data_IF_465657125564
#
_entry.id   IF_465657125564
#
_cell.length_a   1.000
_cell.length_b   1.000
_cell.length_c   1.000
_cell.angle_alpha   90.00
_cell.angle_beta   90.00
_cell.angle_gamma   90.00
#
_symmetry.space_group_name_H-M   'P 1'
#
loop_
_entity.id
_entity.type
_entity.pdbx_description
1 polymer ?
#
# COMPACT_ATOMS: atom_id res chain seq x y z
N UNK A 1 12.74 40.46 -2.59
CA UNK A 1 12.40 38.62 -2.99
C UNK A 1 11.60 37.79 -2.07
N UNK A 2 10.39 38.07 -2.38
CA UNK A 2 9.42 37.60 -2.11
C UNK A 2 8.88 36.03 -1.57
N UNK A 3 9.56 35.32 -0.06
CA UNK A 3 9.27 33.65 0.03
C UNK A 3 8.17 33.12 -0.54
N UNK A 4 8.48 32.09 -1.50
CA UNK A 4 7.64 31.36 -1.65
C UNK A 4 7.08 30.83 -0.76
N UNK A 5 5.67 30.75 -0.30
CA UNK A 5 5.43 30.62 0.72
C UNK A 5 5.15 28.61 0.44
N UNK A 6 5.89 28.00 1.37
CA UNK A 6 5.81 26.59 0.79
C UNK A 6 4.06 25.95 1.81
N UNK A 7 3.56 25.90 0.21
CA UNK A 7 2.24 25.23 1.17
C UNK A 7 2.56 23.88 1.56
N UNK A 8 1.95 23.97 2.67
CA UNK A 8 2.17 22.76 3.72
C UNK A 8 1.18 22.11 4.30
N UNK A 9 0.34 20.97 4.33
CA UNK A 9 -0.71 20.51 4.85
C UNK A 9 0.21 19.58 6.19
N UNK A 10 -0.29 19.49 7.29
CA UNK A 10 -0.25 18.27 8.81
C UNK A 10 -1.46 17.25 7.87
N UNK A 11 -0.54 16.34 8.19
CA UNK A 11 -1.18 15.10 7.85
C UNK A 11 -2.10 14.05 9.56
N UNK A 12 -2.92 13.72 9.72
CA UNK A 12 -3.21 13.31 11.44
C UNK A 12 -2.87 12.04 10.89
N UNK A 13 -2.19 11.06 11.49
CA UNK A 13 -2.51 9.82 12.05
C UNK A 13 -4.00 9.21 12.49
N UNK A 14 -4.35 8.65 11.89
CA UNK A 14 -6.20 8.06 12.05
C UNK A 14 -5.90 6.65 12.91
N UNK A 15 -4.98 5.76 12.32
CA UNK A 15 -4.62 4.55 12.60
C UNK A 15 -3.33 4.08 12.11
N UNK A 16 -3.09 2.70 13.02
CA UNK A 16 -1.82 2.23 12.66
C UNK A 16 -2.29 0.61 12.34
N UNK A 17 -1.48 -0.01 11.31
CA UNK A 17 -1.83 -1.58 11.17
C UNK A 17 -0.63 -2.29 11.57
N UNK A 18 -1.13 -3.84 12.04
CA UNK A 18 -0.28 -4.47 12.81
C UNK A 18 -0.27 -5.43 11.91
N UNK A 19 0.61 -6.58 11.85
CA UNK A 19 1.04 -6.83 10.69
C UNK A 19 2.38 -8.13 11.40
N UNK A 20 2.65 -9.43 10.65
CA UNK A 20 3.41 -10.44 11.44
C UNK A 20 4.83 -9.66 10.58
N UNK A 21 5.02 -8.50 10.14
CA UNK A 21 6.46 -8.07 9.77
C UNK A 21 6.78 -6.87 10.22
N UNK A 22 7.74 -7.20 11.60
CA UNK A 22 8.41 -6.21 12.88
C UNK A 22 9.18 -5.83 11.91
N UNK A 23 9.66 -5.88 10.69
CA UNK A 23 11.20 -5.43 10.25
C UNK A 23 10.58 -5.27 8.21
N UNK A 24 11.49 -4.47 8.02
CA UNK A 24 11.46 -4.30 6.40
C UNK A 24 11.51 -5.46 5.41
N UNK A 25 12.00 -6.54 5.90
CA UNK A 25 12.32 -8.12 5.85
C UNK A 25 11.17 -9.19 5.56
N UNK A 26 11.38 -9.42 4.52
CA UNK A 26 10.21 -10.27 3.97
C UNK A 26 8.81 -9.86 3.46
N UNK A 27 8.46 -8.29 3.59
CA UNK A 27 7.21 -7.68 3.17
C UNK A 27 7.19 -8.00 1.66
N UNK A 28 6.08 -8.43 1.17
CA UNK A 28 5.41 -8.73 -0.20
C UNK A 28 5.75 -6.69 -0.68
N UNK A 29 6.52 -6.91 -1.97
CA UNK A 29 6.97 -5.78 -2.37
C UNK A 29 5.58 -4.67 -3.06
N UNK A 30 4.25 -5.21 -2.85
CA UNK A 30 3.11 -4.56 -3.32
C UNK A 30 2.50 -5.42 -2.42
N UNK A 31 1.06 -4.85 -2.18
CA UNK A 31 -0.22 -5.31 -1.61
C UNK A 31 -0.68 -6.37 -2.59
N UNK A 32 -1.41 -7.17 -2.22
CA UNK A 32 -2.06 -8.11 -3.13
C UNK A 32 -1.30 -9.25 -3.48
N UNK A 33 0.01 -9.43 -3.17
CA UNK A 33 0.84 -10.54 -3.87
C UNK A 33 0.72 -11.66 -3.08
N UNK A 34 0.60 -11.79 -1.72
CA UNK A 34 -0.20 -12.83 -0.62
C UNK A 34 -1.04 -12.92 0.31
N UNK A 35 -2.11 -13.12 -0.61
CA UNK A 35 -3.46 -12.80 0.01
C UNK A 35 -3.27 -13.77 1.66
N UNK A 36 -2.78 -14.46 2.11
CA UNK A 36 -2.98 -15.09 3.17
C UNK A 36 -2.18 -13.89 4.48
N UNK A 37 -1.77 -13.32 4.11
CA UNK A 37 -1.46 -12.48 5.01
C UNK A 37 -2.71 -11.37 5.81
N UNK A 38 -2.32 -11.50 6.87
CA UNK A 38 -3.91 -10.08 7.91
C UNK A 38 -2.78 -9.42 8.26
N UNK A 39 -3.61 -8.46 8.75
CA UNK A 39 -2.89 -7.25 9.49
C UNK A 39 -4.43 -7.00 9.91
N UNK A 40 -4.41 -6.10 10.87
CA UNK A 40 -5.36 -5.28 11.95
C UNK A 40 -5.26 -3.87 11.57
N UNK A 41 -6.00 -2.84 11.05
CA UNK A 41 -6.06 -1.84 11.62
C UNK A 41 -6.94 -1.27 12.71
N UNK A 42 -6.04 -0.34 13.55
CA UNK A 42 -6.47 -0.06 14.74
C UNK A 42 -6.38 1.23 14.99
N UNK A 43 -7.25 2.21 14.99
CA UNK A 43 -7.49 3.28 15.05
C UNK A 43 -6.80 4.32 16.32
N UNK A 44 -6.35 4.98 16.19
CA UNK A 44 -5.87 5.93 17.24
C UNK A 44 -7.67 6.50 18.29
N UNK A 45 -7.30 6.87 19.17
CA UNK A 45 -7.89 6.97 20.19
C UNK A 45 -9.46 7.94 19.84
N UNK A 46 -8.92 9.40 19.12
CA UNK A 46 -9.55 10.37 18.45
C UNK A 46 -10.46 9.91 17.30
N UNK A 47 -9.96 8.97 16.60
CA UNK A 47 -10.65 8.56 15.28
C UNK A 47 -11.92 7.08 15.80
N UNK A 48 -11.70 6.36 16.78
CA UNK A 48 -12.56 5.06 17.30
C UNK A 48 -14.24 5.31 17.23
N UNK A 49 -14.74 6.30 16.16
CA UNK A 49 -16.00 6.11 16.52
C UNK A 49 -16.51 5.25 15.82
N UNK A 50 -17.44 4.33 15.88
CA UNK A 50 -17.44 3.18 14.83
C UNK A 50 -18.95 3.66 13.75
N UNK A 51 -19.48 4.80 14.00
CA UNK A 51 -20.20 5.76 12.78
C UNK A 51 -19.03 5.81 11.30
N UNK A 52 -17.66 6.30 11.52
CA UNK A 52 -16.63 6.17 10.89
C UNK A 52 -16.61 5.81 10.15
N UNK A 53 -16.91 4.33 10.06
CA UNK A 53 -16.82 3.04 9.58
C UNK A 53 -17.95 2.13 8.65
N UNK A 54 -19.06 2.88 9.12
CA UNK A 54 -20.16 2.84 8.63
C UNK A 54 -20.42 2.42 7.28
N UNK A 55 -20.62 1.57 6.91
CA UNK A 55 -20.83 0.91 5.17
C UNK A 55 -19.84 0.78 4.52
N UNK A 56 -18.82 0.58 5.12
CA UNK A 56 -17.55 0.39 4.84
C UNK A 56 -17.64 -1.21 4.91
N UNK A 57 -18.34 -2.10 5.16
CA UNK A 57 -18.36 -3.50 5.19
C UNK A 57 -19.12 -3.92 4.06
N UNK A 58 -19.70 -3.51 3.05
CA UNK A 58 -20.25 -3.45 1.97
C UNK A 58 -18.58 -3.51 0.92
N UNK A 59 -17.54 -3.05 1.21
CA UNK A 59 -16.63 -3.24 -0.43
C UNK A 59 -16.07 -4.10 0.19
N UNK A 60 -14.96 -4.60 -1.06
CA UNK A 60 -14.12 -5.74 -0.49
C UNK A 60 -13.04 -5.62 -0.31
N UNK A 61 -12.51 -4.12 -0.82
CA UNK A 61 -11.18 -3.92 -0.95
C UNK A 61 -11.49 -2.15 -0.48
N UNK A 62 -10.13 -1.68 0.08
CA UNK A 62 -10.21 -0.23 0.65
C UNK A 62 -8.74 -0.03 -0.23
N UNK A 63 -8.40 1.22 0.00
CA UNK A 63 -7.37 2.01 -0.16
C UNK A 63 -6.67 2.69 1.05
N UNK A 64 -5.29 2.41 0.70
CA UNK A 64 -4.50 3.14 2.73
C UNK A 64 -3.84 3.71 2.09
N UNK A 65 -3.64 4.77 2.67
CA UNK A 65 -2.88 6.07 2.15
C UNK A 65 -1.96 6.09 3.88
N UNK A 66 -0.80 5.84 3.45
CA UNK A 66 0.33 5.34 4.71
C UNK A 66 1.86 6.26 4.78
N UNK A 67 2.22 6.43 5.26
CA UNK A 67 3.83 6.59 5.63
C UNK A 67 4.82 5.56 5.78
N UNK A 68 5.92 5.80 4.52
CA UNK A 68 7.27 4.96 5.03
C UNK A 68 8.06 5.70 5.74
N UNK A 69 7.50 5.38 7.07
CA UNK A 69 8.63 5.73 8.30
C UNK A 69 9.92 5.25 8.33
N UNK A 70 10.49 4.82 7.55
CA UNK A 70 11.90 4.21 7.83
C UNK A 70 12.41 4.77 6.70
N UNK A 71 12.04 5.79 5.64
CA UNK A 71 12.35 6.49 5.02
C UNK A 71 12.39 7.90 4.61
N UNK A 72 11.85 8.88 5.77
CA UNK A 72 11.81 9.84 6.25
C UNK A 72 13.16 10.78 6.10
N UNK A 73 13.48 11.90 5.45
CA UNK A 73 14.58 12.61 4.77
C UNK A 73 14.48 13.83 4.57
N UNK A 74 15.96 14.42 5.23
CA UNK A 74 15.63 15.80 5.09
C UNK A 74 15.78 16.54 3.63
N UNK A 75 16.32 15.33 2.53
CA UNK A 75 16.29 15.63 1.40
C UNK A 75 15.91 14.82 0.23
N UNK A 76 15.27 14.96 -0.83
CA UNK A 76 14.96 14.11 -1.91
C UNK A 76 16.02 14.14 -3.36
N UNK A 77 15.58 12.93 -3.86
CA UNK A 77 16.50 12.93 -5.24
C UNK A 77 15.02 13.09 -5.94
N UNK A 78 15.75 13.84 -7.18
CA UNK A 78 14.62 13.75 -8.70
C UNK A 78 14.65 12.11 -9.01
N UNK A 79 16.08 11.35 -9.40
CA UNK A 79 16.36 9.81 -9.94
C UNK A 79 16.57 8.72 -8.88
N UNK A 80 15.60 7.27 -8.68
CA UNK A 80 16.00 6.86 -7.91
C UNK A 80 16.50 5.37 -9.22
N UNK A 81 17.30 4.39 -8.38
CA UNK A 81 17.52 2.99 -9.22
C UNK A 81 16.76 1.87 -9.30
N UNK A 82 15.64 1.73 -9.77
CA UNK A 82 14.77 0.68 -9.41
C UNK A 82 15.49 -0.75 -9.16
N UNK A 83 15.31 -1.84 -8.72
CA UNK A 83 16.20 -2.97 -8.41
C UNK A 83 15.77 -3.89 -8.91
N UNK A 84 14.27 -3.43 -9.53
CA UNK A 84 13.83 -4.31 -10.79
C UNK A 84 14.45 -4.02 -12.79
N UNK A 85 15.08 -2.92 -12.72
CA UNK A 85 15.81 -2.74 -13.73
C UNK A 85 17.74 -2.84 -13.52
N UNK A 86 17.97 -4.11 -13.07
CA UNK A 86 19.01 -3.95 -12.41
C UNK A 86 20.32 -3.44 -11.71
N UNK A 87 19.25 -1.68 -10.86
CA UNK A 87 20.01 -1.14 -10.40
C UNK A 87 20.89 -0.28 -10.87
N UNK A 88 21.36 -0.16 -12.41
CA UNK A 88 22.17 0.38 -13.15
C UNK A 88 20.98 1.76 -13.58
N UNK A 89 20.12 1.45 -14.11
CA UNK A 89 18.97 2.28 -15.02
C UNK A 89 18.40 3.46 -13.67
N UNK A 90 18.75 4.86 -13.84
CA UNK A 90 17.82 5.77 -13.64
C UNK A 90 16.80 6.08 -13.98
N UNK A 91 16.07 6.07 -13.40
CA UNK A 91 14.33 6.62 -13.15
C UNK A 91 13.84 7.70 -12.53
N UNK A 92 12.70 8.72 -13.27
CA UNK A 92 11.99 9.98 -12.70
C UNK A 92 11.55 8.77 -10.99
N UNK A 93 11.76 9.45 -9.79
CA UNK A 93 10.98 9.24 -8.62
C UNK A 93 9.52 8.93 -8.86
N UNK A 94 9.08 10.37 -9.81
CA UNK A 94 7.73 10.16 -9.48
C UNK A 94 6.96 8.30 -10.54
N UNK A 95 7.94 8.09 -11.50
CA UNK A 95 7.97 7.21 -12.67
C UNK A 95 8.03 6.03 -11.15
N UNK A 96 8.27 6.44 -10.18
CA UNK A 96 8.12 4.43 -9.56
C UNK A 96 7.98 4.99 -8.20
N UNK A 97 7.11 3.98 -7.13
CA UNK A 97 6.78 3.51 -6.26
C UNK A 97 7.64 3.83 -4.68
N UNK A 98 9.16 4.55 -5.25
CA UNK A 98 10.19 4.03 -4.08
C UNK A 98 9.65 5.50 -3.10
N UNK A 99 10.40 5.09 -2.09
CA UNK A 99 9.91 5.58 -0.80
C UNK A 99 10.58 7.07 -0.62
N UNK A 100 11.65 7.36 -1.36
CA UNK A 100 12.92 8.00 -1.20
C UNK A 100 12.51 9.18 -2.25
N UNK A 101 10.85 9.92 -1.97
CA UNK A 101 9.80 10.86 -2.47
C UNK A 101 10.07 12.20 -1.79
N UNK A 102 9.79 13.40 -2.06
CA UNK A 102 9.52 14.60 -1.44
C UNK A 102 8.19 14.04 -0.41
N UNK A 103 7.04 13.70 -0.54
CA UNK A 103 6.52 13.32 0.46
C UNK A 103 6.23 11.40 0.78
N UNK A 104 6.67 10.91 1.89
CA UNK A 104 7.36 9.28 1.74
C UNK A 104 6.10 8.80 2.33
N UNK A 105 4.85 8.90 1.06
CA UNK A 105 3.33 8.80 1.09
C UNK A 105 3.58 7.03 0.50
N UNK A 106 2.89 5.99 0.90
CA UNK A 106 2.23 5.20 0.48
C UNK A 106 0.85 4.93 -0.14
N UNK A 107 0.97 3.97 -0.80
CA UNK A 107 -0.59 3.54 -1.44
C UNK A 107 -0.77 2.13 -1.67
N UNK A 108 -1.97 1.58 -1.22
CA UNK A 108 -1.59 0.41 -0.88
C UNK A 108 -3.46 -0.32 -0.95
N UNK A 109 -3.90 -0.85 -2.34
CA UNK A 109 -4.73 -1.60 -1.79
C UNK A 109 -5.05 -2.70 -1.39
N UNK A 110 -6.01 -3.14 -0.51
CA UNK A 110 -6.19 -3.86 0.49
C UNK A 110 -7.15 -5.00 0.45
N UNK A 111 -7.25 -6.08 0.40
CA UNK A 111 -8.63 -6.65 0.95
C UNK A 111 -9.41 -6.38 2.19
N UNK A 112 -10.72 -6.43 2.05
CA UNK A 112 -10.64 -5.97 3.55
C UNK A 112 -12.28 -7.31 3.81
N UNK A 113 -11.67 -8.13 4.88
CA UNK A 113 -12.00 -8.88 5.38
C UNK A 113 -13.18 -9.48 6.36
N UNK A 114 -13.11 -8.32 7.24
CA UNK A 114 -14.13 -7.84 8.42
C UNK A 114 -13.86 -6.93 9.30
N UNK A 115 -15.05 -6.10 9.53
CA UNK A 115 -14.84 -5.13 10.99
C UNK A 115 -15.49 -5.56 12.31
N UNK A 116 -14.42 -5.81 13.16
CA UNK A 116 -14.80 -5.79 14.26
C UNK A 116 -14.69 -4.64 15.02
N UNK A 117 -16.06 -4.51 16.10
CA UNK A 117 -15.97 -3.81 16.99
C UNK A 117 -15.77 -4.26 19.02
N UNK A 118 -14.41 -3.79 18.77
CA UNK A 118 -13.52 -4.57 20.19
C UNK A 118 -14.09 -3.83 20.90
N UNK A 119 -14.38 -4.07 22.50
CA UNK A 119 -14.33 -3.08 23.41
C UNK A 119 -13.19 -2.25 23.78
N UNK A 120 -13.04 -1.33 24.67
CA UNK A 120 -12.62 -0.37 24.58
C UNK A 120 -11.30 -0.05 23.62
N UNK A 121 -11.21 -0.60 22.46
CA UNK A 121 -10.62 -0.56 21.40
C UNK A 121 -11.38 0.17 20.07
N UNK A 122 -12.50 0.39 19.92
CA UNK A 122 -13.74 0.50 19.04
C UNK A 122 -13.48 -0.32 17.49
N UNK A 123 -13.89 0.27 16.50
CA UNK A 123 -13.54 -0.64 15.72
C UNK A 123 -12.43 -1.08 14.83
N UNK A 124 -11.92 -1.88 14.32
CA UNK A 124 -10.75 -2.69 13.68
C UNK A 124 -11.17 -3.67 12.70
N UNK A 125 -10.54 -2.91 11.90
CA UNK A 125 -10.51 -3.51 10.49
C UNK A 125 -9.66 -4.47 10.00
N UNK A 126 -9.56 -5.50 9.98
CA UNK A 126 -9.24 -7.40 9.47
C UNK A 126 -8.93 -7.06 7.68
N UNK A 127 -7.53 -7.04 7.46
CA UNK A 127 -7.15 -6.80 5.83
C UNK A 127 -6.47 -8.17 5.70
N UNK A 128 -6.60 -8.34 4.32
CA UNK A 128 -5.33 -8.85 3.72
C UNK A 128 -4.97 -8.82 2.29
N UNK A 129 -3.83 -9.21 2.40
CA UNK A 129 -2.80 -8.87 1.70
C UNK A 129 -2.41 -7.54 1.90
N UNK A 130 -2.29 -6.82 3.02
CA UNK A 130 -1.33 -5.54 3.67
C UNK A 130 0.45 -5.75 2.99
N UNK A 131 1.42 -5.12 2.27
CA UNK A 131 2.36 -4.74 2.14
C UNK A 131 3.13 -3.91 2.95
N UNK A 132 2.57 -4.13 4.25
CA UNK A 132 3.19 -3.02 5.17
C UNK A 132 4.11 -3.62 6.36
N UNK A 133 5.14 -2.72 7.27
CA UNK A 133 5.27 -3.37 8.53
C UNK A 133 4.53 -3.15 8.95
N UNK A 134 4.83 -3.48 10.58
CA UNK A 134 4.05 -3.54 11.99
C UNK A 134 4.40 -2.31 12.45
N UNK A 135 3.33 -1.46 13.16
CA UNK A 135 2.93 -0.22 13.63
C UNK A 135 3.37 0.90 12.50
N UNK A 136 3.12 0.77 10.92
CA UNK A 136 2.75 1.52 10.07
C UNK A 136 1.73 2.79 10.21
N UNK A 137 1.71 3.62 10.08
CA UNK A 137 1.30 5.03 10.36
C UNK A 137 0.13 4.80 9.57
N UNK A 138 -1.44 5.15 9.35
CA UNK A 138 -2.32 5.24 8.20
C UNK A 138 -2.80 6.42 8.71
N UNK A 139 -2.60 7.38 7.17
CA UNK A 139 -3.85 8.81 7.56
C UNK A 139 -4.82 8.74 6.81
N UNK A 140 -4.94 7.71 5.70
CA UNK A 140 -6.42 8.00 5.09
C UNK A 140 -7.22 6.78 4.70
N UNK A 141 -7.86 6.70 4.93
CA UNK A 141 -8.79 4.99 3.95
C UNK A 141 -10.24 5.52 3.06
N UNK A 142 -9.70 4.48 2.18
CA UNK A 142 -10.71 4.78 1.29
C UNK A 142 -11.55 3.60 0.65
N UNK A 143 -12.74 3.87 0.63
CA UNK A 143 -13.19 2.39 -0.31
C UNK A 143 -12.64 2.35 -1.65
N UNK A 144 -12.53 1.04 -2.18
CA UNK A 144 -11.82 0.98 -4.09
C UNK A 144 -12.83 0.64 -4.69
N UNK A 145 -13.34 1.62 -5.80
CA UNK A 145 -14.63 1.24 -6.47
C UNK A 145 -14.06 0.94 -7.80
N UNK A 146 -14.65 0.04 -8.26
CA UNK A 146 -13.98 -0.59 -9.27
C UNK A 146 -14.34 0.07 -10.62
N UNK A 147 -15.33 0.44 -10.87
CA UNK A 147 -15.28 1.31 -12.03
C UNK A 147 -14.50 2.74 -12.16
N UNK A 148 -14.01 3.41 -11.05
CA UNK A 148 -13.33 4.58 -10.60
C UNK A 148 -11.68 4.02 -10.91
N UNK A 149 -11.62 3.26 -10.30
CA UNK A 149 -10.28 3.04 -10.25
C UNK A 149 -9.55 1.49 -10.45
N UNK A 150 -10.07 1.10 -11.50
CA UNK A 150 -9.74 0.03 -12.16
C UNK A 150 -9.45 0.24 -13.74
N UNK A 151 -8.19 0.09 -14.02
CA UNK A 151 -7.71 0.58 -15.44
C UNK A 151 -7.17 -0.63 -16.61
N UNK A 152 -7.89 -1.54 -16.86
CA UNK A 152 -7.75 -2.94 -17.63
C UNK A 152 -6.69 -2.90 -18.28
N UNK A 153 -6.68 -1.57 -19.34
CA UNK A 153 -5.95 -1.17 -20.53
C UNK A 153 -4.92 -0.34 -20.37
N UNK A 154 -4.51 0.23 -18.82
CA UNK A 154 -3.38 0.90 -18.42
C UNK A 154 -2.08 0.24 -18.71
N UNK A 155 -1.24 1.69 -19.56
CA UNK A 155 0.28 0.77 -19.62
C UNK A 155 0.66 0.58 -18.69
N UNK A 156 1.55 0.15 -18.18
CA UNK A 156 2.65 -0.48 -17.18
C UNK A 156 3.85 0.10 -17.09
N UNK A 157 4.57 0.84 -18.10
CA UNK A 157 5.72 1.32 -18.24
C UNK A 157 6.88 0.29 -18.08
N UNK A 158 7.99 0.41 -17.47
CA UNK A 158 8.65 -0.52 -16.87
C UNK A 158 8.47 -1.41 -16.02
N UNK A 159 7.71 -1.55 -15.79
CA UNK A 159 7.00 -2.64 -14.73
C UNK A 159 6.18 -4.26 -15.73
N UNK A 160 6.06 -3.42 -16.87
CA UNK A 160 5.21 -4.21 -17.66
C UNK A 160 6.54 -5.55 -17.97
N UNK A 161 7.78 -5.20 -18.75
CA UNK A 161 8.44 -5.77 -19.39
C UNK A 161 8.83 -6.97 -18.42
N UNK A 162 9.00 -6.97 -16.85
CA UNK A 162 8.72 -8.00 -15.80
C UNK A 162 7.88 -9.08 -15.47
N UNK A 163 6.83 -8.77 -16.04
CA UNK A 163 5.86 -9.58 -15.75
C UNK A 163 5.97 -11.16 -16.43
N UNK A 164 6.78 -10.76 -17.48
CA UNK A 164 6.92 -12.00 -18.58
C UNK A 164 7.97 -12.84 -17.68
N UNK A 165 8.37 -12.41 -16.78
CA UNK A 165 9.92 -13.32 -15.91
C UNK A 165 8.84 -13.97 -14.64
N UNK A 166 7.82 -13.82 -14.44
CA UNK A 166 6.92 -14.07 -13.73
C UNK A 166 5.56 -15.07 -13.86
N UNK A 167 5.58 -14.76 -15.28
CA UNK A 167 4.60 -16.01 -15.66
C UNK A 167 5.55 -17.30 -15.95
N UNK A 168 6.58 -17.04 -16.06
CA UNK A 168 7.54 -18.56 -16.47
C UNK A 168 7.20 -19.35 -15.39
N UNK A 169 7.19 -19.13 -14.17
CA UNK A 169 6.88 -20.18 -12.85
C UNK A 169 5.70 -21.17 -12.13
N UNK A 170 4.81 -20.67 -13.33
CA UNK A 170 3.14 -20.94 -12.57
C UNK A 170 3.25 -22.13 -13.87
N UNK A 171 2.98 -23.47 -13.43
CA UNK A 171 2.65 -24.52 -15.15
C UNK A 171 1.61 -24.13 -15.34
N UNK A 172 1.58 -23.92 -17.12
CA UNK A 172 -0.06 -23.65 -17.71
C UNK A 172 -0.43 -24.64 -17.51
N UNK A 173 -2.08 -24.42 -17.74
CA UNK A 173 -2.95 -25.20 -17.61
C UNK A 173 -3.00 -26.82 -19.00
N UNK A 174 -2.04 -26.28 -19.67
CA UNK A 174 -1.74 -26.87 -20.92
C UNK A 174 -0.70 -28.19 -20.51
N UNK A 175 -0.31 -28.21 -19.27
CA UNK A 175 1.22 -28.97 -18.91
C UNK A 175 -0.12 -29.97 -18.26
N UNK A 176 -0.89 -29.84 -17.62
CA UNK A 176 -1.33 -31.12 -16.89
C UNK A 176 -2.63 -31.73 -17.78
N UNK A 177 -2.22 -31.91 -19.08
CA UNK A 177 -3.25 -33.03 -19.61
C UNK A 177 -2.64 -33.98 -20.41
N UNK A 178 -1.45 -34.77 -19.95
CA UNK A 178 -1.05 -35.83 -20.68
C UNK A 178 -0.50 -36.69 -19.35
N UNK A 179 -1.88 -37.44 -19.05
CA UNK A 179 -1.96 -39.26 -18.30
C UNK A 179 -2.89 -39.66 -18.66
#
# INVERSE_FOLDING_TARGET
>A
MEKASTEAMTLNVIAHIHTAFPTKFGIPRQSGLVDSLRGEIIFTPEYRNPDAVRGLEDFSHIWLVWQFSGAVRDTWSPTVRPPRLGGNTRMGVFATRSPFRPNPLGLSSVQLEKIEIRPEVGPVLIVRGADLMDGTPIYDIKPYIPYADCHPDAAEGFTGQTRSCLLYTSPSPRDLSTS
#
